data_IF_230674632687
#
_entry.id   IF_230674632687
#
_cell.length_a   1.000
_cell.length_b   1.000
_cell.length_c   1.000
_cell.angle_alpha   90.00
_cell.angle_beta   90.00
_cell.angle_gamma   90.00
#
_symmetry.space_group_name_H-M   'P 1'
#
loop_
_entity.id
_entity.type
_entity.pdbx_description
1 polymer ?
#
# COMPACT_ATOMS: atom_id res chain seq x y z
N UNK A 1 -17.18 6.89 -0.39
CA UNK A 1 -15.60 6.48 -1.18
C UNK A 1 -15.83 4.68 -1.60
N UNK A 2 -14.81 4.33 -2.41
CA UNK A 2 -14.48 3.41 -2.55
C UNK A 2 -12.89 3.20 -2.58
N UNK A 3 -12.39 2.03 -2.25
CA UNK A 3 -11.23 1.56 -3.00
C UNK A 3 -10.76 0.96 -3.80
N UNK A 4 -9.79 1.40 -4.85
CA UNK A 4 -10.07 0.25 -6.13
C UNK A 4 -8.45 0.08 -6.09
N UNK A 5 -8.15 -0.46 -6.86
CA UNK A 5 -6.53 -1.47 -6.56
C UNK A 5 -6.30 -1.31 -8.42
N UNK A 6 -5.29 -0.75 -8.75
CA UNK A 6 -4.68 -0.97 -10.34
C UNK A 6 -4.21 -2.38 -10.43
N UNK A 7 -4.52 -2.47 -11.49
CA UNK A 7 -4.18 -4.38 -12.27
C UNK A 7 -2.39 -4.48 -11.67
N UNK A 8 -1.37 -3.41 -11.62
CA UNK A 8 -0.32 -3.73 -11.15
C UNK A 8 -0.33 -3.82 -9.59
N UNK A 9 -1.13 -2.83 -8.72
CA UNK A 9 -0.99 -2.95 -7.38
C UNK A 9 -1.52 -4.09 -7.08
N UNK A 10 -2.88 -4.68 -7.68
CA UNK A 10 -3.33 -6.00 -7.14
C UNK A 10 -2.93 -7.25 -6.70
N UNK A 11 -1.26 -7.28 -7.36
CA UNK A 11 -0.98 -8.33 -7.15
C UNK A 11 0.96 -8.38 -6.30
N UNK A 12 0.60 -6.51 -5.87
CA UNK A 12 1.34 -6.45 -4.93
C UNK A 12 1.31 -6.89 -3.58
N UNK A 13 0.59 -7.38 -2.84
CA UNK A 13 0.51 -7.51 -1.21
C UNK A 13 0.82 -9.01 -1.24
N UNK A 14 0.42 -10.00 -2.37
CA UNK A 14 0.94 -11.15 -2.50
C UNK A 14 2.18 -11.76 -3.07
N UNK A 15 2.64 -10.87 -3.47
CA UNK A 15 4.32 -10.87 -3.81
C UNK A 15 5.00 -10.51 -2.48
N UNK A 16 4.87 -9.26 -1.93
CA UNK A 16 5.22 -8.94 -0.24
C UNK A 16 4.80 -10.15 0.12
N UNK A 17 3.93 -11.07 0.55
CA UNK A 17 3.35 -12.17 1.59
C UNK A 17 4.19 -13.17 1.04
N UNK A 18 4.91 -13.57 0.06
CA UNK A 18 5.32 -14.33 -0.73
C UNK A 18 6.80 -14.33 -0.41
N UNK A 19 7.29 -13.36 -0.54
CA UNK A 19 8.73 -12.82 -0.05
C UNK A 19 9.11 -12.17 1.44
N UNK A 20 8.20 -12.05 2.45
CA UNK A 20 8.15 -11.95 3.43
C UNK A 20 8.03 -13.99 4.11
N UNK A 21 7.23 -14.41 3.44
CA UNK A 21 7.20 -15.98 3.59
C UNK A 21 8.41 -16.77 3.80
N UNK A 22 9.35 -16.28 2.86
CA UNK A 22 10.53 -17.13 2.23
C UNK A 22 11.50 -16.21 3.62
N UNK A 23 11.62 -15.44 3.87
CA UNK A 23 12.61 -14.57 4.53
C UNK A 23 12.65 -14.75 5.98
N UNK A 24 10.65 -15.19 6.62
CA UNK A 24 10.70 -14.87 7.79
C UNK A 24 9.47 -16.38 8.16
N UNK A 25 7.91 -16.19 8.18
CA UNK A 25 7.42 -17.61 8.40
C UNK A 25 6.65 -16.42 8.16
N UNK A 26 5.50 -18.22 7.94
CA UNK A 26 4.17 -17.63 7.10
C UNK A 26 3.24 -16.90 8.22
N UNK A 27 3.50 -16.63 9.87
CA UNK A 27 2.60 -15.98 10.56
C UNK A 27 2.55 -14.45 10.25
N UNK A 28 4.07 -13.87 10.33
CA UNK A 28 4.61 -13.03 10.08
C UNK A 28 3.85 -12.38 8.73
N UNK A 29 3.88 -12.88 7.51
CA UNK A 29 3.43 -12.51 6.68
C UNK A 29 2.07 -12.26 6.42
N UNK A 30 1.29 -13.31 7.01
CA UNK A 30 -0.27 -12.72 7.14
C UNK A 30 -0.29 -11.31 8.04
N UNK A 31 0.68 -11.48 8.66
CA UNK A 31 0.11 -9.93 9.55
C UNK A 31 0.93 -8.59 9.06
N UNK A 32 2.03 -9.00 7.80
CA UNK A 32 2.03 -7.82 7.15
C UNK A 32 0.95 -7.58 6.14
N UNK A 33 0.05 -8.81 5.68
CA UNK A 33 -0.59 -8.81 4.51
C UNK A 33 -2.19 -8.02 5.15
N UNK A 34 -2.26 -8.47 6.36
CA UNK A 34 -3.47 -7.48 7.22
C UNK A 34 -2.68 -5.96 7.42
N UNK A 35 -1.51 -5.55 8.05
CA UNK A 35 -1.27 -4.37 7.57
C UNK A 35 -1.78 -3.78 6.65
N UNK A 36 -1.47 -4.04 5.40
CA UNK A 36 -1.34 -3.49 3.89
C UNK A 36 -2.80 -3.51 4.14
N UNK A 37 -3.92 -4.26 3.88
CA UNK A 37 -4.96 -3.93 3.10
C UNK A 37 -5.83 -3.15 4.74
N UNK A 38 -5.80 -3.21 5.94
CA UNK A 38 -6.33 -2.26 7.10
C UNK A 38 -5.84 -0.99 6.45
N UNK A 39 -4.23 -0.64 6.56
CA UNK A 39 -3.88 0.82 6.18
C UNK A 39 -4.81 1.32 4.74
N UNK A 40 -4.97 0.52 3.93
CA UNK A 40 -5.85 1.14 2.25
C UNK A 40 -7.03 1.17 2.68
N UNK A 41 -7.67 0.51 3.56
CA UNK A 41 -9.16 0.40 4.19
C UNK A 41 -9.51 2.04 5.26
N UNK A 42 -8.45 2.67 5.58
CA UNK A 42 -8.38 3.23 6.89
C UNK A 42 -8.16 5.08 5.88
N UNK A 43 -7.95 4.64 4.43
CA UNK A 43 -7.81 5.80 3.45
C UNK A 43 -9.41 6.01 2.83
N UNK A 44 -10.09 5.37 3.17
CA UNK A 44 -11.66 5.58 2.61
C UNK A 44 -11.92 6.21 3.95
N UNK A 45 -11.72 6.41 4.95
CA UNK A 45 -12.07 7.51 5.79
C UNK A 45 -11.43 8.63 5.99
N UNK A 46 -10.00 8.82 5.91
CA UNK A 46 -9.12 9.79 5.93
C UNK A 46 -8.39 9.10 4.41
N UNK A 47 -8.79 9.88 3.37
CA UNK A 47 -7.86 9.65 2.44
C UNK A 47 -6.46 10.88 2.05
N UNK A 48 -6.69 11.94 2.77
CA UNK A 48 -5.11 12.42 2.44
C UNK A 48 -4.45 12.45 3.96
N UNK A 49 -4.48 11.26 4.52
CA UNK A 49 -3.48 10.52 5.55
C UNK A 49 -1.71 10.75 4.96
N UNK A 50 -1.85 10.25 3.95
CA UNK A 50 -0.57 9.97 3.54
C UNK A 50 0.13 11.04 2.71
N UNK A 51 1.27 11.41 2.74
CA UNK A 51 2.01 12.35 2.60
C UNK A 51 2.39 13.03 0.74
N UNK A 52 2.20 14.17 0.27
CA UNK A 52 2.65 13.87 -1.08
C UNK A 52 3.57 13.37 -1.41
N UNK A 53 2.66 12.61 -2.84
CA UNK A 53 3.72 11.50 -3.29
C UNK A 53 5.06 12.27 -4.04
N UNK A 54 6.26 11.74 -4.79
CA UNK A 54 7.45 11.81 -5.44
C UNK A 54 6.40 12.35 -7.46
N UNK A 55 5.31 11.60 -7.67
CA UNK A 55 4.79 12.15 -8.47
C UNK A 55 3.82 12.66 -8.45
N UNK A 56 3.40 13.91 -9.17
CA UNK A 56 2.71 15.11 -9.31
C UNK A 56 1.14 14.11 -9.44
N UNK A 57 0.05 14.57 -8.16
CA UNK A 57 -0.83 13.61 -8.25
C UNK A 57 -1.05 12.58 -7.20
N UNK A 58 0.03 12.12 -6.71
CA UNK A 58 -0.02 10.86 -6.12
C UNK A 58 0.14 11.33 -4.40
N UNK A 59 -0.26 10.38 -3.83
CA UNK A 59 0.37 10.23 -2.59
C UNK A 59 0.79 9.06 -1.19
N UNK A 60 1.78 9.41 -0.75
CA UNK A 60 2.34 7.82 -0.14
C UNK A 60 2.01 7.78 1.20
N UNK A 61 1.51 6.61 1.87
CA UNK A 61 1.69 6.07 2.88
C UNK A 61 2.10 5.38 3.81
N UNK A 62 3.02 5.62 4.84
CA UNK A 62 3.66 4.35 4.92
C UNK A 62 3.19 3.87 6.06
N UNK A 63 3.18 2.65 6.04
CA UNK A 63 2.86 1.33 7.03
C UNK A 63 3.23 1.59 8.02
N UNK A 64 4.14 2.29 9.53
CA UNK A 64 4.32 2.29 10.17
C UNK A 64 4.07 0.87 10.85
N UNK A 65 5.07 0.00 12.24
CA UNK A 65 6.31 0.19 11.91
C UNK A 65 6.95 -0.45 10.41
N UNK A 66 6.43 -1.05 9.45
CA UNK A 66 6.56 -1.84 8.34
C UNK A 66 7.17 -0.98 7.42
N UNK A 67 8.14 -1.18 6.46
CA UNK A 67 9.03 -0.81 5.46
C UNK A 67 8.49 -0.69 4.45
N UNK A 68 6.70 -0.72 4.41
CA UNK A 68 6.11 -0.55 3.05
C UNK A 68 5.31 0.86 3.13
N UNK A 69 5.26 0.94 1.48
CA UNK A 69 4.38 2.47 1.49
C UNK A 69 3.44 2.02 0.44
N UNK A 70 2.19 2.43 0.18
CA UNK A 70 0.75 2.23 -0.02
C UNK A 70 1.21 3.99 -1.31
N UNK A 71 0.91 3.95 -2.57
CA UNK A 71 1.22 4.68 -3.65
C UNK A 71 -0.03 4.94 -3.89
N UNK A 72 -0.86 5.88 -3.42
CA UNK A 72 -2.40 6.16 -4.54
C UNK A 72 -2.86 7.49 -4.73
N UNK A 73 -4.05 7.16 -5.86
CA UNK A 73 -4.35 8.98 -5.72
C UNK A 73 -5.67 8.71 -5.05
N UNK A 74 -6.47 10.27 -5.21
CA UNK A 74 -7.38 10.17 -4.46
C UNK A 74 -8.45 11.13 -5.46
N UNK A 75 -9.62 10.44 -6.35
CA UNK A 75 -10.67 11.16 -6.71
C UNK A 75 -11.43 11.32 -5.87
N UNK A 76 -12.89 12.06 -6.11
CA UNK A 76 -13.83 12.66 -5.30
C UNK A 76 -14.84 11.57 -4.94
N UNK A 77 -14.81 10.06 -5.84
CA UNK A 77 -15.88 8.95 -5.54
C UNK A 77 -14.69 7.86 -4.88
N UNK A 78 -13.59 7.81 -5.06
CA UNK A 78 -12.56 6.56 -4.96
C UNK A 78 -11.06 7.16 -4.34
N UNK A 79 -10.20 6.44 -3.43
CA UNK A 79 -9.05 5.78 -3.65
C UNK A 79 -8.53 4.92 -4.34
N UNK A 80 -7.59 5.35 -5.78
CA UNK A 80 -7.61 4.14 -6.41
C UNK A 80 -5.55 3.88 -6.15
N UNK A 81 -5.24 2.93 -5.79
CA UNK A 81 -3.66 2.32 -5.04
C UNK A 81 -3.14 1.92 -6.50
N UNK A 82 -2.07 2.31 -6.87
CA UNK A 82 -1.31 2.70 -7.68
C UNK A 82 -0.08 1.56 -7.17
N UNK A 83 0.55 1.25 -6.46
CA UNK A 83 1.61 0.19 -5.83
C UNK A 83 1.53 0.09 -4.51
N UNK A 84 2.32 -0.81 -4.04
CA UNK A 84 2.68 -1.11 -2.60
C UNK A 84 3.78 -1.34 -2.75
N UNK A 85 4.77 -0.88 -2.41
CA UNK A 85 6.45 -0.98 -2.75
C UNK A 85 7.08 -0.71 -1.28
N UNK A 86 8.30 -1.35 -1.43
CA UNK A 86 9.40 -1.53 -0.21
C UNK A 86 9.89 -0.12 -0.03
N UNK A 87 10.23 0.79 1.11
CA UNK A 87 10.83 2.45 1.12
C UNK A 87 12.25 2.12 0.27
N UNK A 88 12.84 0.70 0.54
CA UNK A 88 13.71 1.25 -0.17
C UNK A 88 14.16 1.38 -1.48
N UNK A 89 12.97 0.58 -2.43
CA UNK A 89 12.48 0.88 -3.46
C UNK A 89 12.43 2.48 -4.40
N UNK A 90 13.19 2.24 -5.89
CA UNK A 90 12.92 3.21 -6.22
C UNK A 90 11.17 3.45 -6.58
N UNK A 91 10.84 4.67 -6.39
CA UNK A 91 9.42 4.98 -6.66
C UNK A 91 9.20 6.32 -7.42
N UNK A 92 9.38 6.73 -8.83
CA UNK A 92 8.31 5.72 -9.96
C UNK A 92 9.31 4.69 -10.05
#
# INVERSE_FOLDING_TARGET
>A
MRVEWSSHAVADPKTISEYVEQERNLSTANRVTRNIYEAVQDLVTMPSRGRQGRVEGTRELLIVPLPYIVVYQVFPERVLVLNVVHGAQRWP
#
